data_IF_471419225687
#
_entry.id   IF_471419225687
#
_cell.length_a   1.000
_cell.length_b   1.000
_cell.length_c   1.000
_cell.angle_alpha   90.00
_cell.angle_beta   90.00
_cell.angle_gamma   90.00
#
_symmetry.space_group_name_H-M   'P 1'
#
loop_
_entity.id
_entity.type
_entity.pdbx_description
1 polymer ?
#
# COMPACT_ATOMS: atom_id res chain seq x y z
N UNK A 1 20.32 -69.22 8.18
CA UNK A 1 20.03 -70.02 7.09
C UNK A 1 18.40 -70.67 7.33
N UNK A 2 18.06 -70.67 6.08
CA UNK A 2 16.48 -70.82 5.51
C UNK A 2 15.36 -69.86 5.75
N UNK A 3 14.65 -69.98 4.56
CA UNK A 3 13.78 -68.86 4.02
C UNK A 3 12.79 -69.94 3.74
N UNK A 4 11.24 -69.18 4.56
CA UNK A 4 10.13 -69.10 4.23
C UNK A 4 9.10 -67.97 4.08
N UNK A 5 8.42 -67.29 3.30
CA UNK A 5 7.45 -67.40 2.25
C UNK A 5 6.70 -66.68 2.53
N UNK A 6 6.46 -65.08 2.81
CA UNK A 6 5.49 -64.54 2.45
C UNK A 6 4.23 -64.61 1.21
N UNK A 7 3.44 -64.94 1.53
CA UNK A 7 2.38 -65.40 0.08
C UNK A 7 1.52 -64.54 -0.47
N UNK A 8 1.50 -62.85 -0.07
CA UNK A 8 0.54 -62.36 -0.71
C UNK A 8 1.32 -60.70 -0.12
N UNK A 9 2.48 -60.62 -0.60
CA UNK A 9 3.45 -59.48 -0.75
C UNK A 9 3.75 -59.04 -2.51
N UNK A 10 2.69 -57.86 -3.10
CA UNK A 10 2.96 -56.93 -4.04
C UNK A 10 4.34 -56.95 -4.13
N UNK A 11 4.92 -57.22 -5.27
CA UNK A 11 6.52 -56.79 -5.59
C UNK A 11 6.63 -55.42 -5.73
N UNK A 12 7.53 -54.96 -4.73
CA UNK A 12 8.49 -53.71 -5.58
C UNK A 12 8.08 -52.82 -4.31
N UNK A 13 7.53 -52.36 -3.16
CA UNK A 13 7.23 -52.26 -1.88
C UNK A 13 8.28 -52.92 -0.49
N UNK A 14 8.96 -52.47 -0.25
CA UNK A 14 9.40 -52.41 1.12
C UNK A 14 8.48 -51.72 2.47
N UNK A 15 7.40 -52.66 3.14
CA UNK A 15 7.39 -51.84 4.48
C UNK A 15 7.84 -51.20 5.61
N UNK A 16 7.98 -50.15 5.67
CA UNK A 16 8.80 -49.48 6.70
C UNK A 16 9.07 -50.11 7.85
N UNK A 17 9.99 -49.74 8.83
CA UNK A 17 10.52 -50.39 9.71
C UNK A 17 10.40 -48.34 10.07
N UNK A 18 9.52 -47.90 11.67
CA UNK A 18 9.75 -47.76 12.54
C UNK A 18 8.80 -47.20 13.20
N UNK A 19 7.78 -48.25 13.99
CA UNK A 19 7.59 -47.54 15.27
C UNK A 19 6.36 -47.63 15.37
N UNK A 20 5.02 -47.71 15.83
CA UNK A 20 4.07 -47.54 16.40
C UNK A 20 2.88 -48.66 16.30
N UNK A 21 3.21 -50.00 17.06
CA UNK A 21 2.47 -50.69 17.58
C UNK A 21 1.21 -50.31 18.53
N UNK A 22 0.22 -50.04 18.05
CA UNK A 22 -1.19 -49.62 19.15
C UNK A 22 -1.94 -50.67 20.14
N UNK A 23 -1.50 -50.79 21.19
CA UNK A 23 -2.38 -51.77 22.13
C UNK A 23 -3.97 -51.72 21.89
N UNK A 24 -4.58 -52.37 22.24
CA UNK A 24 -6.11 -52.67 22.50
C UNK A 24 -6.29 -52.19 24.22
N UNK A 25 -6.49 -50.77 23.64
CA UNK A 25 -7.20 -49.85 25.09
C UNK A 25 -6.88 -48.70 25.08
N UNK A 26 -6.23 -47.70 24.51
CA UNK A 26 -6.12 -46.49 24.17
C UNK A 26 -7.27 -45.70 23.72
N UNK A 27 -7.86 -45.11 24.41
CA UNK A 27 -8.96 -43.86 24.11
C UNK A 27 -8.88 -43.51 22.96
N UNK A 28 -9.08 -43.04 21.79
CA UNK A 28 -9.64 -42.42 20.97
C UNK A 28 -10.09 -41.12 21.36
N UNK A 29 -8.98 -40.10 21.98
CA UNK A 29 -9.44 -38.66 22.25
C UNK A 29 -10.11 -38.15 20.44
N UNK A 30 -11.13 -38.19 20.59
CA UNK A 30 -11.51 -37.04 19.05
C UNK A 30 -11.11 -35.65 18.75
N UNK A 31 -10.81 -35.28 18.40
CA UNK A 31 -10.85 -33.64 17.80
C UNK A 31 -11.87 -33.18 17.53
N UNK A 32 -12.97 -32.90 18.55
CA UNK A 32 -13.79 -32.12 18.01
C UNK A 32 -13.53 -30.58 17.64
N UNK A 33 -12.88 -30.57 16.17
CA UNK A 33 -13.75 -29.50 15.10
C UNK A 33 -14.24 -29.03 15.28
N UNK A 34 -14.91 -28.62 16.42
CA UNK A 34 -16.21 -28.04 15.93
C UNK A 34 -16.11 -26.95 15.36
N UNK A 35 -16.53 -26.73 13.86
CA UNK A 35 -16.87 -26.05 12.47
C UNK A 35 -16.67 -24.39 13.39
N UNK A 36 -15.77 -23.79 13.38
CA UNK A 36 -15.99 -22.24 13.74
C UNK A 36 -16.72 -21.67 12.35
N UNK A 37 -18.09 -21.21 12.66
CA UNK A 37 -18.99 -20.31 11.85
C UNK A 37 -17.63 -19.01 12.00
N UNK A 38 -17.46 -19.83 10.55
CA UNK A 38 -16.37 -18.11 9.55
C UNK A 38 -17.36 -16.34 9.87
N UNK A 39 -16.86 -16.10 10.76
CA UNK A 39 -17.59 -14.80 10.68
C UNK A 39 -17.35 -14.48 9.56
N UNK A 40 -18.61 -13.86 9.06
CA UNK A 40 -19.07 -13.29 8.03
C UNK A 40 -18.17 -12.10 7.95
N UNK A 41 -17.18 -11.81 6.58
CA UNK A 41 -16.22 -11.18 6.81
C UNK A 41 -16.11 -9.81 7.32
N UNK A 42 -15.56 -9.69 8.24
CA UNK A 42 -15.24 -8.52 9.16
C UNK A 42 -14.60 -7.76 8.25
N UNK A 43 -15.14 -6.72 7.49
CA UNK A 43 -14.95 -5.22 6.34
C UNK A 43 -13.58 -5.23 6.95
N UNK A 44 -12.60 -5.27 6.60
CA UNK A 44 -11.18 -5.25 7.15
C UNK A 44 -10.97 -3.52 7.69
N UNK A 45 -10.67 -3.72 8.97
CA UNK A 45 -11.08 -2.34 9.53
C UNK A 45 -9.06 -1.61 9.08
N UNK A 46 -8.99 -1.25 7.80
CA UNK A 46 -7.65 -0.50 7.72
C UNK A 46 -7.42 0.07 8.93
N UNK A 47 -6.62 -0.50 9.40
CA UNK A 47 -5.56 0.24 10.78
C UNK A 47 -5.25 1.59 9.83
N UNK A 48 -5.64 2.50 10.66
CA UNK A 48 -5.31 4.22 10.62
C UNK A 48 -4.15 4.50 11.14
N UNK A 49 -2.93 3.81 10.65
CA UNK A 49 -1.60 4.50 11.15
C UNK A 49 -0.68 4.36 10.15
N UNK A 50 -1.45 5.38 8.99
CA UNK A 50 -0.84 5.76 7.96
C UNK A 50 -1.02 7.55 8.38
N UNK A 51 0.35 7.62 8.01
CA UNK A 51 0.40 9.66 8.18
C UNK A 51 0.66 10.51 6.96
N UNK A 52 -0.43 11.06 6.76
CA UNK A 52 -0.59 12.15 5.60
C UNK A 52 -0.33 13.45 5.94
N UNK A 53 0.63 13.78 5.12
CA UNK A 53 1.25 14.98 5.01
C UNK A 53 0.35 16.10 3.99
N UNK A 54 0.36 17.27 4.74
CA UNK A 54 -0.40 18.33 3.78
C UNK A 54 0.16 18.81 2.65
N UNK A 55 -0.40 19.18 1.43
CA UNK A 55 0.66 19.43 0.63
C UNK A 55 1.46 20.99 0.52
N UNK A 56 1.43 21.32 1.20
CA UNK A 56 2.82 22.51 1.36
C UNK A 56 3.98 21.30 1.71
N UNK A 57 3.79 20.65 2.78
CA UNK A 57 4.50 19.96 3.58
C UNK A 57 5.04 18.56 2.07
N UNK A 58 4.50 18.19 1.40
CA UNK A 58 5.00 17.49 0.69
C UNK A 58 5.30 17.93 -0.71
N UNK A 59 5.26 19.65 -0.95
CA UNK A 59 5.94 20.35 -1.77
C UNK A 59 7.14 20.09 -1.38
N UNK A 60 7.41 20.91 -0.21
CA UNK A 60 8.54 20.93 0.31
C UNK A 60 9.45 19.77 -0.03
N UNK A 61 9.48 18.68 0.18
CA UNK A 61 9.95 17.43 -0.06
C UNK A 61 10.05 17.17 -1.14
N UNK A 62 9.54 17.13 -1.80
CA UNK A 62 9.78 17.61 -3.61
C UNK A 62 10.66 18.60 -4.06
N UNK A 63 10.87 19.77 -3.44
CA UNK A 63 12.12 21.09 -3.27
C UNK A 63 13.12 20.32 -3.09
N UNK A 64 13.29 19.77 -1.45
CA UNK A 64 14.72 19.14 -1.17
C UNK A 64 15.42 18.01 -2.44
N UNK A 65 14.28 17.50 -2.50
CA UNK A 65 15.18 16.22 -4.10
C UNK A 65 14.70 17.04 -5.26
N UNK A 66 15.15 17.99 -4.98
CA UNK A 66 15.27 18.90 -6.66
C UNK A 66 14.30 18.71 -7.76
N UNK A 67 13.13 18.57 -7.41
CA UNK A 67 11.47 18.46 -7.87
C UNK A 67 11.46 19.57 -8.20
N UNK A 68 10.79 20.54 -9.51
CA UNK A 68 10.74 21.48 -9.96
C UNK A 68 9.18 21.10 -9.21
N UNK A 69 8.91 22.72 -8.32
CA UNK A 69 7.90 22.41 -8.11
C UNK A 69 7.17 24.19 -8.60
N UNK A 70 5.82 23.68 -9.09
CA UNK A 70 5.07 25.25 -9.37
C UNK A 70 3.73 25.68 -8.00
N UNK A 71 3.86 26.60 -8.09
CA UNK A 71 2.57 27.12 -7.00
C UNK A 71 1.59 27.68 -6.99
N UNK A 72 1.71 28.07 -8.57
CA UNK A 72 0.69 28.75 -9.33
C UNK A 72 -0.24 27.09 -10.10
N UNK A 73 -1.39 26.87 -10.29
CA UNK A 73 -2.39 26.00 -10.94
C UNK A 73 -2.23 26.30 -12.72
N UNK A 74 -1.34 26.44 -12.90
CA UNK A 74 -0.90 26.18 -14.99
C UNK A 74 -1.51 24.62 -14.68
N UNK A 75 -2.48 24.32 -15.02
CA UNK A 75 -3.04 23.44 -15.68
C UNK A 75 -2.54 21.78 -15.38
N UNK A 76 -3.13 20.92 -14.28
CA UNK A 76 -2.16 19.62 -14.42
C UNK A 76 -2.84 19.05 -15.39
N UNK A 77 -1.30 18.32 -16.11
CA UNK A 77 -1.27 17.13 -17.63
C UNK A 77 -1.56 16.07 -17.06
N UNK A 78 -1.57 15.62 -15.68
CA UNK A 78 -2.21 15.04 -15.23
C UNK A 78 -1.77 14.33 -13.55
N UNK A 79 -2.06 13.13 -13.51
CA UNK A 79 -1.68 12.46 -11.62
C UNK A 79 -0.38 11.55 -12.24
N UNK A 80 0.11 11.42 -11.15
CA UNK A 80 1.10 10.17 -11.07
C UNK A 80 1.42 9.51 -9.43
N UNK A 81 0.75 8.63 -9.31
CA UNK A 81 0.71 8.03 -8.18
C UNK A 81 1.94 6.40 -8.26
N UNK A 82 2.85 6.21 -7.23
CA UNK A 82 3.70 5.39 -6.41
C UNK A 82 2.48 4.64 -5.43
N UNK A 83 2.32 3.28 -5.49
CA UNK A 83 1.79 2.59 -4.70
C UNK A 83 2.24 0.91 -4.48
N UNK A 84 1.54 0.17 -3.32
CA UNK A 84 1.97 -0.86 -3.36
C UNK A 84 1.42 -1.95 -3.97
N UNK A 85 1.57 -2.37 -5.11
CA UNK A 85 0.30 -3.56 -5.58
C UNK A 85 0.79 -4.57 -4.49
N UNK A 86 -0.57 -5.25 -3.33
CA UNK A 86 -0.18 -5.93 -2.67
C UNK A 86 -0.52 -7.85 -3.21
N UNK A 87 -1.19 -7.51 -4.33
CA UNK A 87 -1.32 -8.81 -5.06
C UNK A 87 -0.39 -9.17 -5.53
N UNK A 88 0.87 -8.39 -6.29
CA UNK A 88 1.78 -8.72 -6.80
C UNK A 88 2.99 -8.51 -5.49
N UNK A 89 2.86 -8.42 -4.43
CA UNK A 89 3.93 -7.73 -3.83
C UNK A 89 5.14 -7.18 -3.84
N UNK A 90 4.66 -6.24 -4.68
CA UNK A 90 5.64 -5.23 -5.49
C UNK A 90 5.17 -3.53 -5.63
N UNK A 91 6.21 -2.77 -5.94
CA UNK A 91 5.44 -1.53 -6.47
C UNK A 91 5.15 -1.14 -7.65
N UNK A 92 4.09 -0.18 -7.69
CA UNK A 92 3.59 0.10 -8.75
C UNK A 92 3.51 1.49 -9.39
N UNK A 93 3.36 2.03 -10.38
CA UNK A 93 3.40 2.97 -10.54
C UNK A 93 1.87 3.65 -11.33
N UNK A 94 1.09 4.35 -11.78
CA UNK A 94 0.24 4.76 -12.10
C UNK A 94 0.19 5.80 -12.75
N UNK A 95 -0.20 6.28 -14.09
CA UNK A 95 -0.70 7.75 -14.51
C UNK A 95 -1.90 7.57 -14.71
N UNK A 96 -2.62 9.09 -14.94
CA UNK A 96 -3.92 9.45 -15.17
C UNK A 96 -3.26 10.90 -15.31
N UNK A 97 -4.39 11.43 -16.99
CA UNK A 97 -4.11 12.82 -17.77
C UNK A 97 -5.36 13.20 -16.44
N UNK A 98 -6.38 12.32 -16.27
CA UNK A 98 -7.90 13.36 -15.26
C UNK A 98 -7.10 13.31 -14.01
N UNK A 99 -7.37 14.18 -12.48
CA UNK A 99 -7.06 14.11 -11.81
C UNK A 99 -7.69 13.16 -10.76
N UNK A 100 -8.94 13.45 -10.94
CA UNK A 100 -9.90 12.81 -10.64
C UNK A 100 -10.62 11.92 -10.87
N UNK A 101 -9.76 10.77 -11.74
CA UNK A 101 -10.15 9.17 -11.93
C UNK A 101 -9.79 8.64 -10.45
N UNK A 102 -10.86 7.42 -10.53
CA UNK A 102 -9.98 6.68 -9.39
C UNK A 102 -8.73 5.78 -9.33
N UNK A 103 -8.11 6.01 -8.84
CA UNK A 103 -6.51 5.06 -9.10
C UNK A 103 -7.06 3.64 -8.92
N UNK A 104 -7.72 3.40 -8.46
CA UNK A 104 -8.19 1.95 -8.88
C UNK A 104 -8.18 1.41 -9.90
N UNK A 105 -9.01 2.12 -10.36
CA UNK A 105 -9.21 1.43 -12.28
C UNK A 105 -8.49 2.10 -13.34
N UNK A 106 -7.16 2.97 -12.77
CA UNK A 106 -6.07 2.98 -13.75
C UNK A 106 -5.09 1.71 -13.94
N UNK A 107 -4.73 1.80 -15.06
CA UNK A 107 -3.40 0.31 -15.37
C UNK A 107 -2.34 0.82 -14.40
N UNK A 108 -1.94 -0.04 -13.36
CA UNK A 108 -0.60 -0.50 -12.78
C UNK A 108 0.40 -0.75 -13.21
N UNK A 109 1.50 -0.09 -13.29
CA UNK A 109 2.75 -0.64 -13.81
C UNK A 109 3.52 -1.03 -12.66
N UNK A 110 3.60 -2.26 -12.46
CA UNK A 110 4.42 -3.18 -11.67
C UNK A 110 5.98 -3.11 -11.90
N UNK A 111 6.74 -2.84 -10.98
CA UNK A 111 8.27 -2.63 -10.91
C UNK A 111 9.03 -3.30 -9.86
N UNK A 112 10.33 -3.24 -9.76
CA UNK A 112 11.21 -4.51 -9.10
C UNK A 112 11.66 -3.62 -7.63
N UNK A 113 11.09 -3.85 -6.28
CA UNK A 113 12.12 -3.06 -5.46
C UNK A 113 13.86 -3.07 -5.56
N UNK A 114 14.26 -3.99 -6.38
CA UNK A 114 15.72 -4.49 -6.49
C UNK A 114 16.07 -3.02 -7.46
N UNK A 115 15.43 -2.34 -8.08
CA UNK A 115 15.81 -1.52 -9.00
C UNK A 115 16.44 -0.14 -8.08
N UNK A 116 17.50 0.03 -8.70
CA UNK A 116 18.62 0.89 -8.09
C UNK A 116 17.91 2.68 -8.67
N UNK A 117 17.86 2.96 -10.05
CA UNK A 117 17.45 3.52 -10.36
C UNK A 117 15.96 3.78 -11.63
N UNK A 118 15.02 3.84 -11.43
CA UNK A 118 13.57 3.89 -12.14
C UNK A 118 13.92 5.42 -13.41
N UNK A 119 14.22 6.06 -13.58
CA UNK A 119 14.79 7.32 -14.56
C UNK A 119 14.64 6.64 -15.45
N UNK A 120 15.20 5.76 -16.31
CA UNK A 120 15.56 5.00 -17.38
C UNK A 120 14.67 4.25 -17.87
N UNK A 121 13.61 3.77 -16.92
CA UNK A 121 12.75 2.49 -17.20
C UNK A 121 11.95 2.37 -18.40
N UNK A 122 11.70 1.78 -19.29
CA UNK A 122 10.93 1.43 -20.37
C UNK A 122 9.16 2.32 -19.71
N UNK A 123 9.14 2.20 -18.81
CA UNK A 123 7.30 2.51 -17.90
C UNK A 123 7.81 4.27 -18.05
N UNK A 124 9.05 4.95 -17.93
CA UNK A 124 8.93 6.20 -18.09
C UNK A 124 8.44 6.99 -19.32
N UNK A 125 8.16 6.09 -20.56
CA UNK A 125 8.02 6.35 -22.12
C UNK A 125 6.79 6.12 -21.69
N UNK A 126 6.45 4.73 -21.37
CA UNK A 126 4.38 4.82 -21.46
C UNK A 126 3.74 5.80 -20.42
N UNK A 127 4.51 6.39 -18.91
CA UNK A 127 3.94 7.32 -18.55
C UNK A 127 3.93 8.86 -18.86
N UNK A 128 4.81 8.90 -19.83
CA UNK A 128 4.82 10.57 -20.55
C UNK A 128 3.77 10.51 -21.60
N UNK A 129 3.87 9.04 -22.39
CA UNK A 129 2.75 8.99 -23.57
C UNK A 129 1.01 9.04 -23.01
N UNK A 130 0.72 8.39 -21.45
CA UNK A 130 -0.46 8.64 -20.94
C UNK A 130 -0.38 9.69 -20.29
N UNK A 131 0.40 10.90 -19.98
CA UNK A 131 0.38 12.16 -19.55
C UNK A 131 0.63 13.31 -20.37
N UNK A 132 0.35 12.28 -21.91
CA UNK A 132 0.31 13.48 -23.41
C UNK A 132 2.01 14.67 -22.85
N UNK A 133 2.81 14.33 -22.21
CA UNK A 133 3.74 14.85 -21.85
C UNK A 133 4.89 14.96 -23.15
N UNK A 134 5.51 15.65 -23.71
CA UNK A 134 6.20 16.08 -25.15
C UNK A 134 7.78 15.01 -24.77
N UNK A 135 8.14 14.01 -26.01
CA UNK A 135 9.09 13.57 -25.50
C UNK A 135 10.46 14.35 -25.27
N UNK A 136 10.86 16.16 -25.56
CA UNK A 136 11.25 16.48 -24.83
C UNK A 136 11.52 16.61 -23.62
N UNK A 137 10.56 16.57 -22.98
CA UNK A 137 10.65 16.45 -21.41
C UNK A 137 10.76 15.24 -20.72
N UNK A 138 10.77 14.53 -21.07
CA UNK A 138 10.87 12.57 -21.13
C UNK A 138 11.84 12.27 -19.98
N UNK A 139 13.02 13.12 -19.90
CA UNK A 139 14.26 13.02 -19.40
C UNK A 139 13.55 13.37 -17.72
N UNK A 140 13.22 14.75 -17.67
CA UNK A 140 12.91 15.43 -16.71
C UNK A 140 11.74 14.68 -16.13
N UNK A 141 10.80 14.03 -16.61
CA UNK A 141 9.87 13.40 -15.81
C UNK A 141 10.38 12.00 -15.48
N UNK A 142 11.32 11.18 -15.86
CA UNK A 142 12.57 10.27 -15.14
C UNK A 142 13.27 10.60 -14.46
N UNK A 143 13.77 12.13 -13.63
CA UNK A 143 14.58 12.13 -12.56
C UNK A 143 13.09 12.89 -11.86
N UNK A 144 11.84 13.04 -11.90
CA UNK A 144 10.87 13.03 -11.13
C UNK A 144 10.15 11.96 -10.13
N UNK A 145 9.98 10.73 -11.40
CA UNK A 145 10.16 9.54 -11.01
C UNK A 145 10.94 8.57 -10.24
N UNK A 146 12.06 9.10 -10.54
CA UNK A 146 13.64 8.47 -9.51
C UNK A 146 13.71 9.14 -8.60
N UNK A 147 13.23 10.25 -7.96
CA UNK A 147 13.42 11.00 -6.74
C UNK A 147 12.06 10.80 -5.75
N UNK A 148 10.59 10.53 -6.66
CA UNK A 148 9.59 9.96 -5.98
C UNK A 148 9.91 8.68 -5.45
N UNK A 149 10.89 7.63 -6.47
CA UNK A 149 10.96 6.19 -5.99
C UNK A 149 12.09 6.32 -4.70
N UNK A 150 13.12 7.45 -4.12
CA UNK A 150 13.87 7.54 -4.06
C UNK A 150 13.19 8.11 -2.22
N UNK A 151 12.05 8.67 -2.21
CA UNK A 151 11.36 9.17 -1.25
C UNK A 151 10.36 8.04 -0.71
N UNK A 152 10.23 7.11 -1.59
CA UNK A 152 9.27 5.77 -1.36
C UNK A 152 9.83 5.14 -0.93
N UNK A 153 11.23 4.71 -0.94
CA UNK A 153 11.85 3.61 -0.08
C UNK A 153 12.70 4.13 0.99
N UNK A 154 13.03 5.63 1.14
CA UNK A 154 13.60 6.43 2.21
C UNK A 154 12.81 6.50 3.31
N UNK A 155 11.59 6.94 2.74
CA UNK A 155 10.46 7.74 3.93
C UNK A 155 9.28 6.21 4.45
N UNK A 156 9.35 5.34 4.07
CA UNK A 156 8.54 3.92 3.88
C UNK A 156 7.04 4.65 3.55
N UNK A 157 7.00 5.20 2.36
CA UNK A 157 5.73 5.70 2.10
C UNK A 157 5.26 4.63 1.69
N UNK A 158 3.89 4.18 1.74
CA UNK A 158 2.97 4.01 1.01
C UNK A 158 2.33 3.96 -0.30
N UNK A 159 1.78 5.36 0.07
CA UNK A 159 1.48 6.04 -1.05
C UNK A 159 2.18 7.35 -1.19
N UNK A 160 2.55 7.65 -2.45
CA UNK A 160 2.91 9.30 -3.15
C UNK A 160 2.12 9.55 -4.46
N UNK A 161 1.72 10.25 -4.21
CA UNK A 161 0.71 11.06 -5.04
C UNK A 161 1.00 12.38 -5.51
N UNK A 162 1.30 12.46 -7.06
CA UNK A 162 1.63 13.92 -7.54
C UNK A 162 1.05 14.58 -8.77
N UNK A 163 0.78 15.45 -8.55
CA UNK A 163 0.03 16.44 -9.62
C UNK A 163 1.11 17.02 -10.59
N UNK A 164 1.59 16.47 -12.11
CA UNK A 164 2.56 16.91 -12.65
C UNK A 164 1.62 17.58 -13.79
N UNK A 165 2.29 18.91 -14.22
CA UNK A 165 2.19 19.62 -15.23
C UNK A 165 3.16 20.10 -16.54
N UNK A 166 3.28 20.74 -17.10
CA UNK A 166 4.22 21.30 -18.32
C UNK A 166 3.85 22.48 -18.65
N UNK A 167 5.11 23.67 -17.78
CA UNK A 167 5.28 25.05 -18.35
C UNK A 167 5.33 25.32 -19.81
N UNK A 168 4.94 26.51 -19.42
CA UNK A 168 4.66 26.58 -21.30
C UNK A 168 6.36 26.81 -21.73
N UNK A 169 7.45 27.07 -21.41
CA UNK A 169 8.66 27.18 -21.18
C UNK A 169 9.41 25.51 -21.21
N UNK A 170 8.12 23.93 -21.39
CA UNK A 170 8.89 23.15 -21.90
C UNK A 170 8.97 21.98 -20.13
N UNK A 171 9.33 22.80 -19.46
CA UNK A 171 9.69 22.25 -17.89
C UNK A 171 8.66 20.96 -17.42
N UNK A 172 8.91 20.19 -16.86
CA UNK A 172 7.98 19.79 -16.03
C UNK A 172 7.88 19.34 -14.84
N UNK A 173 6.93 20.16 -13.77
CA UNK A 173 6.84 20.60 -12.74
C UNK A 173 5.61 20.01 -12.17
N UNK A 174 5.61 20.12 -10.14
CA UNK A 174 5.01 19.15 -9.45
C UNK A 174 3.95 20.40 -9.06
N UNK A 175 2.59 20.43 -9.13
CA UNK A 175 1.75 21.42 -8.79
C UNK A 175 0.98 20.80 -7.26
N UNK A 176 0.80 19.58 -7.31
CA UNK A 176 0.33 18.94 -6.31
C UNK A 176 1.14 17.62 -5.90
N UNK A 177 0.86 17.61 -4.01
CA UNK A 177 1.22 15.99 -3.73
C UNK A 177 0.45 15.68 -2.60
N UNK A 178 0.25 14.60 -2.93
CA UNK A 178 -0.64 13.44 -1.22
C UNK A 178 0.37 12.29 -1.12
N UNK A 179 0.66 12.76 0.15
CA UNK A 179 2.13 11.61 0.34
C UNK A 179 1.28 11.14 2.07
N UNK A 180 1.24 9.56 1.23
CA UNK A 180 1.29 8.78 2.79
C UNK A 180 2.40 7.88 3.09
N UNK A 181 2.63 7.99 4.31
CA UNK A 181 4.22 6.88 4.75
C UNK A 181 3.25 6.32 6.32
N UNK A 182 3.84 4.66 6.49
CA UNK A 182 3.85 3.84 7.30
C UNK A 182 4.17 4.17 8.56
N UNK A 183 3.32 4.69 9.94
CA UNK A 183 3.63 4.86 10.90
C UNK A 183 4.14 3.54 11.45
N UNK A 184 4.33 2.18 11.36
CA UNK A 184 4.94 0.78 12.06
C UNK A 184 6.89 1.64 11.82
N UNK A 185 7.00 1.84 11.26
CA UNK A 185 9.13 2.40 10.94
C UNK A 185 9.36 3.33 12.28
N UNK A 186 8.24 3.89 12.18
CA UNK A 186 8.61 5.10 13.49
C UNK A 186 8.22 4.45 15.04
N UNK A 187 7.22 3.43 15.09
CA UNK A 187 6.84 2.85 16.63
C UNK A 187 7.76 2.17 16.74
N UNK A 188 8.59 1.12 16.15
CA UNK A 188 9.10 0.29 16.02
C UNK A 188 10.82 0.31 16.51
N UNK A 189 11.41 1.16 15.25
CA UNK A 189 12.58 1.37 15.27
C UNK A 189 13.13 2.86 15.58
N UNK A 190 12.13 4.11 15.79
CA UNK A 190 12.28 5.40 15.72
C UNK A 190 12.54 5.93 14.52
N UNK A 191 12.96 5.33 12.96
CA UNK A 191 13.15 5.87 12.45
C UNK A 191 12.08 6.47 11.67
N UNK A 192 12.55 7.99 10.66
CA UNK A 192 11.27 8.65 9.98
C UNK A 192 11.04 10.16 11.31
N UNK A 193 11.46 10.24 12.22
CA UNK A 193 11.05 11.35 13.32
C UNK A 193 10.84 12.70 12.60
N UNK A 194 11.67 12.66 11.67
CA UNK A 194 11.52 14.14 10.50
C UNK A 194 9.88 14.05 10.06
N UNK A 195 9.23 12.69 9.70
CA UNK A 195 7.85 12.68 8.86
C UNK A 195 7.25 12.77 10.03
N UNK A 196 7.22 12.43 11.23
CA UNK A 196 5.97 12.15 11.90
C UNK A 196 6.11 13.38 12.81
N UNK A 197 7.36 14.17 12.80
CA UNK A 197 7.54 16.01 13.78
C UNK A 197 6.71 16.71 12.91
N UNK A 198 6.24 16.35 11.54
CA UNK A 198 5.32 17.48 10.51
C UNK A 198 3.79 16.27 11.24
N UNK A 199 3.54 15.17 12.09
CA UNK A 199 1.88 15.02 12.39
C UNK A 199 1.62 16.36 12.85
N UNK A 200 0.47 16.67 12.49
CA UNK A 200 -0.48 17.72 13.27
C UNK A 200 -1.74 16.69 14.27
N UNK A 201 -1.52 16.24 15.84
CA UNK A 201 -1.92 15.82 16.34
C UNK A 201 -3.98 16.45 16.59
N UNK A 202 -3.51 17.51 16.41
CA UNK A 202 -4.69 19.18 16.38
C UNK A 202 -6.27 18.55 15.30
N UNK A 203 -5.67 18.17 14.51
CA UNK A 203 -6.47 17.61 13.48
C UNK A 203 -7.20 16.12 13.29
N UNK A 204 -6.21 15.85 14.61
CA UNK A 204 -6.80 13.60 14.64
C UNK A 204 -8.03 13.87 15.71
N UNK A 205 -9.14 13.14 15.62
CA UNK A 205 -10.12 12.84 16.50
C UNK A 205 -8.86 12.93 17.93
N UNK A 206 -9.85 13.39 18.77
CA UNK A 206 -8.90 13.23 20.38
C UNK A 206 -9.40 12.02 20.91
N UNK A 207 -10.24 11.41 20.68
CA UNK A 207 -10.67 9.71 20.95
C UNK A 207 -10.07 8.89 20.56
N UNK A 208 -9.04 9.04 19.25
CA UNK A 208 -8.52 8.09 18.61
C UNK A 208 -6.92 8.09 19.18
N UNK A 209 -6.94 9.56 19.61
CA UNK A 209 -5.25 9.69 19.87
C UNK A 209 -5.49 9.36 21.50
N UNK A 210 -6.29 9.63 22.41
CA UNK A 210 -6.10 8.90 23.56
C UNK A 210 -5.94 7.77 23.58
N UNK A 211 -6.64 6.99 22.55
CA UNK A 211 -6.82 5.62 23.08
C UNK A 211 -5.14 5.12 22.42
N UNK A 212 -4.90 6.04 21.17
CA UNK A 212 -3.34 5.12 20.72
C UNK A 212 -2.53 4.86 22.29
N UNK A 213 -2.41 6.14 23.30
CA UNK A 213 -1.55 6.10 24.33
C UNK A 213 -1.49 4.64 25.02
N UNK A 214 -2.84 4.22 24.85
CA UNK A 214 -2.82 2.89 25.71
C UNK A 214 -2.69 1.94 24.77
N UNK A 215 -2.09 2.12 23.17
CA UNK A 215 -1.65 0.95 22.42
C UNK A 215 -3.18 0.68 22.42
N UNK A 216 -4.35 0.93 22.37
CA UNK A 216 -5.98 0.95 21.71
C UNK A 216 -5.74 1.65 20.57
N UNK A 217 -6.56 0.51 19.20
CA UNK A 217 -6.85 1.20 18.14
C UNK A 217 -8.27 1.44 18.13
N UNK A 218 -8.36 2.96 18.58
CA UNK A 218 -9.92 3.89 18.53
C UNK A 218 -10.31 3.55 17.22
N UNK A 219 -11.49 3.57 16.48
CA UNK A 219 -12.25 3.79 15.34
C UNK A 219 -13.57 4.64 15.80
N UNK A 220 -13.83 5.67 15.85
CA UNK A 220 -15.36 6.08 16.04
C UNK A 220 -16.23 6.13 14.65
N UNK A 221 -17.18 5.59 15.16
CA UNK A 221 -17.67 5.68 13.83
C UNK A 221 -19.07 6.61 13.94
N UNK A 222 -19.60 7.50 12.85
CA UNK A 222 -20.52 8.29 13.07
C UNK A 222 -21.78 7.49 12.54
N UNK A 223 -22.56 7.07 13.09
CA UNK A 223 -23.84 7.09 12.33
C UNK A 223 -24.91 7.92 12.04
N UNK A 224 -24.73 7.89 10.77
CA UNK A 224 -25.81 9.31 10.24
C UNK A 224 -27.19 9.14 10.78
N UNK A 225 -27.61 9.80 11.74
CA UNK A 225 -29.02 9.14 12.04
C UNK A 225 -30.02 10.21 11.59
N UNK A 226 -30.46 10.04 10.03
CA UNK A 226 -31.31 11.09 9.49
C UNK A 226 -32.74 9.80 9.07
N UNK A 227 -33.60 9.86 10.26
CA UNK A 227 -34.79 9.08 10.10
C UNK A 227 -35.63 9.71 10.78
N UNK A 228 -36.03 10.65 10.84
CA UNK A 228 -37.19 11.67 11.96
C UNK A 228 -38.17 11.47 10.89
N UNK A 229 -39.13 10.58 10.42
CA UNK A 229 -40.13 10.60 9.31
C UNK A 229 -40.90 11.62 10.19
N UNK A 230 -41.80 13.12 10.07
CA UNK A 230 -42.68 14.06 10.21
C UNK A 230 -43.83 13.23 9.20
N UNK A 231 -44.87 12.87 10.28
CA UNK A 231 -46.16 12.26 9.33
C UNK A 231 -46.91 13.79 8.84
N UNK A 232 -47.45 14.00 7.42
CA UNK A 232 -47.96 15.04 6.99
C UNK A 232 -49.42 15.11 8.05
N UNK A 233 -50.13 16.41 8.19
CA UNK A 233 -51.26 16.44 8.24
C UNK A 233 -52.69 15.89 7.80
N UNK A 234 -53.43 16.21 8.71
CA UNK A 234 -54.48 15.53 8.74
C UNK A 234 -55.26 16.56 8.41
#
# INVERSE_FOLDING_TARGET
>A
MALIGGLEAPAGRVMGHAGAWTAPGLQKRGYHATRRTTPASIVGYQQKRSLYLKQAQALEILKQKSVPVAEEDSGSNGLICISIDRSALSPCIVASSDPESDPRHLRRIPFSYGQATVENHPMVAELADQLNIPSSSRDQLGSIVQALWEIFKEKEAFVLECQIGVSADGTVAAHGARFGFDDAAYRSSGRQEEIHRLRNTSEEVPEEVEAEKYGIVYVKYVVASTFLGKPAGC
#
